data_IF_160324330325
#
_entry.id   IF_160324330325
#
_cell.length_a   1.000
_cell.length_b   1.000
_cell.length_c   1.000
_cell.angle_alpha   90.00
_cell.angle_beta   90.00
_cell.angle_gamma   90.00
#
_symmetry.space_group_name_H-M   'P 1'
#
loop_
_entity.id
_entity.type
_entity.pdbx_description
1 polymer ?
#
# COMPACT_ATOMS: atom_id res chain seq x y z
N UNK A 1 -0.80 -10.75 24.21
CA UNK A 1 -1.79 -9.29 23.77
C UNK A 1 -1.64 -8.65 22.88
N UNK A 2 -0.47 -8.72 21.80
CA UNK A 2 -0.76 -8.22 20.68
C UNK A 2 -1.33 -9.04 19.38
N UNK A 3 -1.40 -10.47 19.54
CA UNK A 3 -2.05 -11.08 18.38
C UNK A 3 -3.48 -10.81 18.22
N UNK A 4 -4.46 -11.08 19.35
CA UNK A 4 -5.88 -10.44 19.44
C UNK A 4 -5.87 -9.32 19.09
N UNK A 5 -5.20 -8.41 19.11
CA UNK A 5 -5.58 -6.87 18.70
C UNK A 5 -5.24 -6.93 17.11
N UNK A 6 -4.49 -7.28 16.52
CA UNK A 6 -4.09 -7.44 15.38
C UNK A 6 -4.32 -8.22 14.44
N UNK A 7 -5.09 -9.20 14.38
CA UNK A 7 -5.72 -10.15 13.79
C UNK A 7 -6.75 -10.90 14.48
N UNK A 8 -8.04 -11.02 13.83
CA UNK A 8 -9.16 -11.85 14.41
C UNK A 8 -8.70 -12.62 14.85
N UNK A 9 -9.00 -13.11 15.87
CA UNK A 9 -9.06 -14.52 16.65
C UNK A 9 -9.66 -15.25 16.37
N UNK A 10 -10.34 -15.96 15.53
CA UNK A 10 -11.25 -16.62 14.74
C UNK A 10 -10.39 -17.08 13.13
N UNK A 11 -9.44 -16.18 12.94
CA UNK A 11 -8.75 -16.70 12.02
C UNK A 11 -7.60 -18.58 11.64
N UNK A 12 -7.41 -18.72 10.69
CA UNK A 12 -6.24 -20.11 11.16
C UNK A 12 -4.81 -19.34 11.89
N UNK A 13 -5.13 -20.89 12.83
CA UNK A 13 -3.85 -20.56 13.05
C UNK A 13 -2.65 -20.46 12.87
N UNK A 14 -2.33 -20.77 11.67
CA UNK A 14 -0.79 -20.16 10.62
C UNK A 14 -0.95 -18.74 10.77
N UNK A 15 -2.19 -18.08 10.46
CA UNK A 15 -2.19 -16.80 10.31
C UNK A 15 -1.78 -15.99 11.78
N UNK A 16 -2.36 -16.56 12.21
CA UNK A 16 -1.71 -16.14 14.08
C UNK A 16 0.04 -16.11 14.34
N UNK A 17 0.41 -17.80 13.79
CA UNK A 17 1.28 -17.97 14.48
C UNK A 17 2.41 -17.06 13.93
N UNK A 18 1.75 -16.76 12.26
CA UNK A 18 2.68 -15.64 11.49
C UNK A 18 3.04 -14.37 12.20
N UNK A 19 1.89 -13.85 12.49
CA UNK A 19 1.65 -12.56 13.35
C UNK A 19 2.44 -12.57 14.47
N UNK A 20 2.61 -13.81 15.38
CA UNK A 20 3.12 -13.47 16.76
C UNK A 20 4.80 -13.94 16.47
N UNK A 21 5.12 -14.43 15.02
CA UNK A 21 6.48 -14.18 14.79
C UNK A 21 6.71 -12.84 14.34
N UNK A 22 6.05 -12.50 13.36
CA UNK A 22 5.93 -10.69 13.19
C UNK A 22 6.42 -9.95 14.55
N UNK A 23 5.31 -9.90 15.12
CA UNK A 23 5.35 -8.83 16.24
C UNK A 23 6.50 -9.08 17.18
N UNK A 24 6.98 -10.26 18.11
CA UNK A 24 8.04 -10.51 18.67
C UNK A 24 9.02 -10.12 17.83
N UNK A 25 9.83 -10.16 16.20
CA UNK A 25 10.69 -9.93 15.65
C UNK A 25 10.44 -8.26 15.55
N UNK A 26 9.59 -7.70 15.55
CA UNK A 26 9.53 -5.97 16.11
C UNK A 26 9.56 -5.70 17.17
N UNK A 27 9.32 -6.22 18.61
CA UNK A 27 9.09 -6.12 19.58
C UNK A 27 10.82 -6.21 19.86
N UNK A 28 11.55 -6.54 19.29
CA UNK A 28 12.93 -7.14 19.90
C UNK A 28 14.06 -6.03 18.85
N UNK A 29 13.51 -5.99 18.27
CA UNK A 29 14.26 -4.68 17.24
C UNK A 29 14.05 -2.86 17.55
N UNK A 30 12.41 -2.70 18.00
CA UNK A 30 12.35 -1.68 18.15
C UNK A 30 12.18 -1.33 19.86
N UNK A 31 13.06 -1.08 20.32
CA UNK A 31 13.24 -1.02 21.86
C UNK A 31 13.94 0.72 22.51
N UNK A 32 13.30 1.37 23.49
CA UNK A 32 13.51 2.29 23.35
C UNK A 32 13.79 2.58 25.06
N UNK A 33 15.04 1.94 25.57
CA UNK A 33 15.86 2.00 26.83
C UNK A 33 15.94 3.41 27.37
N UNK A 34 16.12 4.38 26.55
CA UNK A 34 16.84 5.80 27.03
C UNK A 34 15.48 5.91 27.33
N UNK A 35 14.12 5.46 26.74
CA UNK A 35 13.29 6.40 27.57
C UNK A 35 12.50 5.40 29.19
N UNK A 36 13.06 4.44 29.34
CA UNK A 36 12.86 3.77 30.52
C UNK A 36 12.04 2.82 30.36
N UNK A 37 11.59 2.24 29.28
CA UNK A 37 10.77 1.07 28.59
C UNK A 37 11.27 0.41 27.31
N UNK A 38 11.38 -0.98 27.34
CA UNK A 38 11.12 -1.66 26.27
C UNK A 38 10.64 -1.27 24.95
N UNK A 39 9.23 -1.23 25.14
CA UNK A 39 8.07 -1.15 24.21
C UNK A 39 6.76 -0.83 24.66
N UNK A 40 6.17 0.47 23.76
CA UNK A 40 5.28 1.29 24.14
C UNK A 40 3.84 0.42 24.27
N UNK A 41 2.58 0.75 24.47
CA UNK A 41 1.53 0.11 24.27
C UNK A 41 0.40 0.83 23.18
N UNK A 42 1.03 1.43 22.31
CA UNK A 42 0.60 2.40 21.59
C UNK A 42 1.30 1.81 19.90
N UNK A 43 0.21 2.67 19.11
CA UNK A 43 0.58 2.75 17.45
C UNK A 43 2.03 3.20 17.20
N UNK A 44 2.86 3.60 17.82
CA UNK A 44 4.42 3.52 17.52
C UNK A 44 4.93 2.64 17.71
N UNK A 45 4.83 1.75 19.05
CA UNK A 45 5.52 0.03 18.58
C UNK A 45 4.18 -1.01 17.82
N UNK A 46 3.69 -1.12 18.70
CA UNK A 46 2.44 -2.14 18.41
C UNK A 46 1.23 -1.76 19.54
N UNK A 47 -0.01 -2.22 18.83
CA UNK A 47 -1.11 -2.34 20.19
C UNK A 47 -0.81 -3.09 21.12
N UNK A 48 -1.50 -2.62 22.52
CA UNK A 48 -1.28 -3.40 23.60
C UNK A 48 -2.33 -3.28 24.32
N UNK A 49 -3.39 -3.42 24.45
CA UNK A 49 -4.60 -3.39 25.30
C UNK A 49 -4.69 -4.72 26.16
N UNK A 50 -3.55 -5.26 26.96
CA UNK A 50 -4.09 -6.23 27.60
C UNK A 50 -4.21 -7.54 27.10
N UNK A 51 -4.99 -8.35 27.92
CA UNK A 51 -5.02 -10.06 27.63
C UNK A 51 -6.74 -10.20 27.32
N UNK A 52 -7.05 -9.61 27.34
CA UNK A 52 -9.11 -9.26 27.56
C UNK A 52 -9.41 -10.14 26.20
N UNK A 53 -8.50 -10.09 25.09
CA UNK A 53 -9.00 -10.25 23.87
C UNK A 53 -8.37 -11.75 23.87
N UNK A 54 -7.35 -12.61 24.61
CA UNK A 54 -6.79 -13.15 24.14
C UNK A 54 -7.56 -14.71 24.41
N UNK A 55 -7.51 -15.51 23.52
CA UNK A 55 -8.22 -17.27 23.11
C UNK A 55 -7.41 -17.63 23.21
N UNK A 56 -7.97 -19.30 23.60
CA UNK A 56 -6.94 -20.32 23.56
C UNK A 56 -5.95 -20.14 22.17
N UNK A 57 -6.83 -20.10 20.86
CA UNK A 57 -6.30 -20.26 19.57
C UNK A 57 -4.56 -19.29 19.53
N UNK A 58 -5.16 -17.52 19.92
CA UNK A 58 -4.57 -17.11 20.08
C UNK A 58 -3.13 -17.50 20.99
N UNK A 59 -3.26 -18.15 22.33
CA UNK A 59 -1.89 -18.45 22.98
C UNK A 59 -1.33 -19.13 22.44
N UNK A 60 -2.25 -20.39 21.79
CA UNK A 60 -1.46 -21.41 21.25
C UNK A 60 -0.78 -21.01 19.77
N UNK A 61 -0.95 -20.35 19.10
CA UNK A 61 -0.57 -19.31 18.12
C UNK A 61 1.04 -18.63 18.49
N UNK A 62 1.33 -18.34 19.65
CA UNK A 62 2.03 -17.85 20.55
C UNK A 62 2.94 -18.66 21.47
N UNK A 63 2.22 -19.34 21.56
CA UNK A 63 3.41 -20.56 22.42
C UNK A 63 3.99 -21.57 21.16
N UNK A 64 3.30 -22.08 20.47
CA UNK A 64 3.80 -22.72 19.51
C UNK A 64 4.99 -22.01 18.40
N UNK A 65 5.28 -21.23 18.74
CA UNK A 65 6.12 -20.27 17.82
C UNK A 65 7.07 -19.51 18.79
N UNK A 66 7.17 -20.22 20.24
CA UNK A 66 8.22 -19.51 21.20
C UNK A 66 9.21 -19.48 21.06
N UNK A 67 10.00 -18.24 21.14
CA UNK A 67 11.43 -17.76 20.69
C UNK A 67 11.53 -17.85 19.55
N UNK A 68 10.54 -18.03 18.22
CA UNK A 68 10.93 -17.63 16.70
C UNK A 68 10.55 -16.41 16.36
N UNK A 69 11.92 -16.02 15.77
CA UNK A 69 11.85 -14.88 15.26
C UNK A 69 12.35 -14.64 13.43
N UNK A 70 12.39 -13.51 12.97
CA UNK A 70 12.48 -13.67 11.02
C UNK A 70 13.81 -13.15 11.06
N UNK A 71 15.28 -14.45 10.38
CA UNK A 71 16.00 -13.21 10.61
C UNK A 71 16.55 -13.24 8.67
N UNK A 72 17.43 -12.39 8.71
CA UNK A 72 18.00 -11.82 7.42
C UNK A 72 19.61 -11.75 7.80
N UNK A 73 20.62 -12.97 6.76
CA UNK A 73 21.80 -12.83 6.64
C UNK A 73 22.36 -13.06 8.12
N UNK A 74 21.51 -14.28 8.96
CA UNK A 74 21.97 -14.80 9.81
C UNK A 74 21.67 -14.12 11.38
N UNK A 75 21.16 -12.85 11.05
CA UNK A 75 20.65 -11.73 12.06
C UNK A 75 19.07 -11.88 12.50
N UNK A 76 18.68 -11.58 13.32
CA UNK A 76 17.03 -10.95 13.49
C UNK A 76 16.75 -9.50 12.60
N UNK A 77 15.69 -9.52 11.58
CA UNK A 77 15.27 -8.90 10.54
C UNK A 77 15.39 -7.17 11.31
N UNK A 78 15.97 -6.49 10.77
CA UNK A 78 15.79 -5.56 11.45
C UNK A 78 14.32 -4.41 11.25
N UNK A 79 13.91 -4.64 10.74
CA UNK A 79 12.37 -4.20 10.00
C UNK A 79 11.30 -5.19 9.82
N UNK A 80 10.27 -5.29 10.48
CA UNK A 80 9.51 -6.40 10.08
C UNK A 80 8.49 -5.50 10.43
N UNK A 81 7.37 -5.20 9.23
CA UNK A 81 6.27 -4.50 9.66
C UNK A 81 5.09 -5.54 8.49
N UNK A 82 3.63 -5.03 9.13
CA UNK A 82 2.73 -5.69 8.48
C UNK A 82 1.33 -4.50 8.52
N UNK A 83 0.62 -5.33 7.37
CA UNK A 83 -0.67 -3.52 7.67
C UNK A 83 -1.58 -4.86 6.93
N UNK A 84 -3.10 -4.37 7.08
CA UNK A 84 -4.22 -5.32 7.03
C UNK A 84 -4.06 -5.41 5.95
N UNK A 85 -4.01 -4.54 5.25
CA UNK A 85 -4.42 -5.10 3.68
C UNK A 85 -3.81 -3.96 2.65
N UNK A 86 -2.53 -4.85 1.55
CA UNK A 86 -1.97 -4.32 0.54
C UNK A 86 -2.64 -3.78 -0.51
N UNK A 87 -3.96 -4.17 -1.06
CA UNK A 87 -4.77 -3.78 -2.17
C UNK A 87 -4.29 -4.71 -2.85
N UNK A 88 -4.39 -5.85 -2.67
CA UNK A 88 -3.47 -7.02 -3.70
C UNK A 88 -1.78 -6.76 -4.36
N UNK A 89 -1.01 -5.82 -4.07
CA UNK A 89 0.41 -6.44 -4.14
C UNK A 89 0.98 -5.66 -2.76
N UNK A 90 1.98 -6.25 -2.30
CA UNK A 90 2.72 -5.39 -1.32
C UNK A 90 3.85 -4.57 -2.67
N UNK A 91 4.77 -3.33 -1.52
CA UNK A 91 5.48 -3.06 -2.30
C UNK A 91 7.28 -3.27 -2.25
N UNK A 92 7.48 -2.78 -2.44
CA UNK A 92 9.35 -2.07 -2.19
C UNK A 92 9.76 -1.31 -1.49
N UNK A 93 10.45 -1.50 -0.23
CA UNK A 93 10.04 -0.14 0.31
C UNK A 93 11.24 0.71 0.35
N UNK A 94 12.10 0.70 -0.87
CA UNK A 94 12.82 1.52 -1.27
C UNK A 94 11.80 2.63 -2.11
N UNK A 95 10.59 2.42 -2.06
CA UNK A 95 9.84 3.14 -2.83
C UNK A 95 8.73 3.99 -2.03
N UNK A 96 9.05 3.88 -0.59
CA UNK A 96 8.23 4.25 0.23
C UNK A 96 8.56 5.18 1.58
N UNK A 97 10.11 3.96 2.11
CA UNK A 97 11.00 4.63 3.14
C UNK A 97 12.15 4.50 2.54
N UNK A 98 12.70 3.53 2.88
CA UNK A 98 14.32 2.94 2.48
C UNK A 98 15.02 1.65 1.76
N UNK A 99 15.83 1.57 1.05
CA UNK A 99 15.80 0.54 0.67
C UNK A 99 16.09 -0.87 1.84
N UNK A 100 15.04 -2.09 1.85
CA UNK A 100 15.39 -3.57 3.19
C UNK A 100 14.95 -4.62 2.09
N UNK A 101 16.30 -5.04 2.02
CA UNK A 101 16.49 -6.30 0.84
C UNK A 101 15.38 -7.02 0.75
N UNK A 102 14.43 -7.29 2.19
CA UNK A 102 13.81 -8.37 2.05
C UNK A 102 12.24 -7.78 1.94
N UNK A 103 11.91 -6.44 1.61
CA UNK A 103 10.77 -6.04 1.17
C UNK A 103 10.37 -5.58 0.35
N UNK A 104 10.05 -6.63 -0.65
CA UNK A 104 10.16 -6.36 -2.28
C UNK A 104 8.63 -6.24 -2.37
N UNK A 105 8.69 -5.69 -3.53
CA UNK A 105 7.44 -5.41 -4.33
C UNK A 105 6.99 -6.93 -4.99
N UNK A 106 5.73 -7.16 -4.49
CA UNK A 106 5.35 -8.49 -5.33
C UNK A 106 4.03 -8.66 -4.79
N UNK A 107 3.25 -9.41 -6.37
CA UNK A 107 1.36 -9.44 -6.16
C UNK A 107 1.45 -10.26 -5.12
N UNK A 108 0.23 -9.80 -4.64
CA UNK A 108 -0.49 -10.75 -3.15
C UNK A 108 -1.95 -11.26 -4.20
N UNK A 109 -2.12 -12.28 -4.43
CA UNK A 109 -3.17 -13.22 -4.96
C UNK A 109 -4.07 -13.84 -3.76
N UNK A 110 -3.68 -13.74 -2.62
CA UNK A 110 -4.70 -14.28 -1.66
C UNK A 110 -5.28 -13.00 -1.00
N UNK A 111 -5.19 -11.96 -0.60
CA UNK A 111 -6.41 -11.16 0.03
C UNK A 111 -7.83 -11.05 -0.52
N UNK A 112 -8.23 -11.19 -2.12
CA UNK A 112 -9.16 -11.55 -3.01
C UNK A 112 -9.49 -13.15 -2.61
N UNK A 113 -9.05 -13.38 -1.67
CA UNK A 113 -9.87 -15.03 -1.19
C UNK A 113 -10.32 -14.75 0.17
N UNK A 114 -10.04 -13.34 0.75
CA UNK A 114 -10.58 -13.41 1.84
C UNK A 114 -11.82 -11.89 1.79
N UNK A 115 -13.08 -12.18 2.61
CA UNK A 115 -13.84 -10.61 2.89
C UNK A 115 -13.35 -9.92 3.83
N UNK A 116 -13.00 -8.33 2.51
CA UNK A 116 -11.66 -7.54 3.47
C UNK A 116 -12.98 -6.59 3.67
N UNK A 117 -13.27 -5.91 4.87
CA UNK A 117 -14.53 -5.03 5.08
C UNK A 117 -13.57 -3.47 4.25
N UNK A 118 -14.53 -2.73 3.78
CA UNK A 118 -14.15 -1.73 3.40
C UNK A 118 -12.90 -1.83 2.31
N UNK A 119 -12.61 -2.81 1.67
CA UNK A 119 -11.24 -3.06 0.94
C UNK A 119 -11.05 -1.97 -0.45
N UNK A 120 -11.66 -1.98 -0.99
CA UNK A 120 -12.50 -0.36 -1.85
C UNK A 120 -12.96 0.65 -0.65
N UNK A 121 -12.59 2.02 -0.89
CA UNK A 121 -12.98 3.03 -0.26
C UNK A 121 -12.88 3.93 -1.10
N UNK A 122 -13.41 5.30 -0.73
CA UNK A 122 -13.32 6.30 -1.32
C UNK A 122 -13.42 7.78 0.25
N UNK A 123 -12.45 8.98 -0.65
CA UNK A 123 -12.82 10.06 0.19
C UNK A 123 -12.86 11.27 -0.26
N UNK A 124 -13.58 12.19 -0.04
CA UNK A 124 -13.67 13.64 -0.95
C UNK A 124 -13.61 14.55 -0.21
N UNK A 125 -12.38 15.19 -0.80
CA UNK A 125 -11.55 16.77 -0.15
C UNK A 125 -12.55 17.88 -0.74
N UNK A 126 -12.71 18.98 -0.29
CA UNK A 126 -12.69 20.29 -1.16
C UNK A 126 -11.81 21.06 -1.04
N UNK A 127 -11.55 22.18 -2.01
CA UNK A 127 -10.14 22.79 -2.35
C UNK A 127 -9.60 23.43 -0.83
N UNK A 128 -10.76 24.16 -0.23
CA UNK A 128 -10.36 24.69 1.08
C UNK A 128 -9.91 23.82 2.17
N UNK A 129 -10.24 22.59 2.32
CA UNK A 129 -10.17 21.29 2.94
C UNK A 129 -8.11 21.63 3.05
N UNK A 130 -8.16 21.12 1.65
CA UNK A 130 -7.05 20.06 1.35
C UNK A 130 -5.50 22.05 1.70
N UNK A 131 -6.32 23.17 1.41
CA UNK A 131 -5.57 24.25 1.54
C UNK A 131 -5.53 24.64 3.06
N UNK A 132 -6.46 24.40 3.73
CA UNK A 132 -5.96 24.15 5.57
C UNK A 132 -5.12 22.86 5.46
N UNK A 133 -5.02 21.59 5.35
CA UNK A 133 -4.35 20.62 5.45
C UNK A 133 -3.01 20.65 5.03
N UNK A 134 -2.72 21.29 4.02
CA UNK A 134 -1.20 21.83 3.81
C UNK A 134 -0.79 23.02 4.40
N UNK A 135 -2.08 23.95 4.80
CA UNK A 135 -0.97 24.51 5.78
C UNK A 135 -0.53 24.37 7.43
N UNK A 136 -1.70 23.39 7.59
CA UNK A 136 -0.91 23.00 9.18
C UNK A 136 0.09 22.17 8.94
N UNK A 137 0.76 21.83 7.97
CA UNK A 137 1.53 20.74 7.41
C UNK A 137 2.64 21.53 6.71
N UNK A 138 2.98 22.65 7.36
CA UNK A 138 3.82 23.82 6.62
C UNK A 138 3.74 23.87 5.54
N UNK A 139 3.47 23.88 4.46
CA UNK A 139 2.58 23.79 2.54
C UNK A 139 2.05 25.24 2.53
N UNK A 140 2.80 25.98 1.95
CA UNK A 140 2.40 27.58 1.80
C UNK A 140 2.25 27.84 0.18
N UNK A 141 1.51 26.84 -0.53
CA UNK A 141 1.08 26.76 -2.09
C UNK A 141 -0.45 28.03 -2.23
N UNK A 142 -0.79 28.31 -1.23
CA UNK A 142 -2.29 29.20 -1.34
C UNK A 142 -3.45 28.24 -1.44
N UNK A 143 -4.36 28.73 -2.29
CA UNK A 143 -5.74 28.00 -2.25
C UNK A 143 -5.26 26.58 -3.33
N UNK A 144 -5.69 25.49 -3.16
CA UNK A 144 -5.35 24.61 -3.85
C UNK A 144 -6.72 24.87 -4.81
N UNK A 145 -5.62 24.39 -6.08
CA UNK A 145 -6.28 24.47 -7.53
C UNK A 145 -6.93 23.04 -8.00
N UNK A 146 -5.46 22.39 -7.89
CA UNK A 146 -5.29 20.98 -8.38
C UNK A 146 -5.03 20.11 -7.71
N UNK A 147 -4.69 18.99 -7.42
CA UNK A 147 -4.08 17.38 -7.14
C UNK A 147 -4.31 16.41 -7.83
N UNK A 148 -3.03 16.05 -8.07
CA UNK A 148 -3.03 14.84 -8.90
C UNK A 148 -1.92 13.55 -8.47
N UNK A 149 -1.96 12.65 -9.23
CA UNK A 149 -1.37 11.39 -9.18
C UNK A 149 0.11 11.49 -10.50
N UNK A 150 0.98 12.32 -9.71
CA UNK A 150 2.81 12.43 -10.75
C UNK A 150 3.30 11.19 -10.89
N UNK A 151 3.35 10.30 -10.00
CA UNK A 151 4.20 8.97 -10.50
C UNK A 151 3.51 8.02 -9.58
N UNK A 152 3.55 6.59 -10.05
CA UNK A 152 3.17 4.81 -9.81
C UNK A 152 4.18 4.50 -9.55
N UNK A 153 4.38 3.67 -9.02
CA UNK A 153 5.34 2.51 -8.93
C UNK A 153 5.23 1.49 -9.74
N UNK A 154 6.08 0.62 -10.03
CA UNK A 154 5.70 -0.80 -10.71
C UNK A 154 4.51 -1.58 -9.85
N UNK A 155 4.71 -1.29 -8.62
CA UNK A 155 3.39 -2.76 -8.39
C UNK A 155 2.13 -1.63 -8.04
N UNK A 156 2.00 -0.04 -8.65
CA UNK A 156 0.68 0.34 -8.73
C UNK A 156 0.04 1.25 -7.47
N UNK A 157 1.33 1.45 -6.45
CA UNK A 157 1.27 2.43 -5.45
C UNK A 157 1.71 3.90 -6.28
N UNK A 158 1.03 4.56 -5.17
CA UNK A 158 1.41 6.19 -5.36
C UNK A 158 2.79 5.79 -5.09
N UNK A 159 3.78 6.71 -6.19
CA UNK A 159 5.29 7.39 -5.42
C UNK A 159 5.29 8.43 -5.28
N UNK A 160 4.06 9.52 -6.39
CA UNK A 160 3.97 10.95 -6.33
C UNK A 160 3.33 11.20 -6.04
N UNK A 161 2.60 12.40 -5.05
CA UNK A 161 1.42 13.22 -5.45
C UNK A 161 1.56 14.77 -5.55
N UNK A 162 1.05 15.43 -6.52
CA UNK A 162 1.43 17.12 -6.80
C UNK A 162 0.06 17.86 -6.20
N UNK A 163 0.21 19.13 -5.52
CA UNK A 163 -0.57 19.81 -5.37
C UNK A 163 -0.37 21.03 -6.35
N UNK A 164 -1.49 21.54 -6.52
CA UNK A 164 -1.30 23.01 -7.18
C UNK A 164 -2.04 23.95 -6.72
N UNK A 165 -1.18 25.25 -6.09
CA UNK A 165 -2.01 26.34 -5.38
C UNK A 165 -2.24 27.50 -6.52
N UNK A 166 -2.41 28.73 -5.69
CA UNK A 166 -2.93 29.69 -6.22
C UNK A 166 -1.16 30.64 -6.65
N UNK A 167 -0.44 30.05 -5.53
CA UNK A 167 0.68 31.08 -5.71
C UNK A 167 1.87 29.73 -6.28
N UNK A 168 2.38 28.47 -5.46
CA UNK A 168 3.11 27.55 -5.54
C UNK A 168 2.66 26.08 -6.08
N UNK A 169 3.15 25.14 -6.41
CA UNK A 169 2.60 23.83 -6.33
C UNK A 169 4.06 23.38 -5.15
N UNK A 170 3.42 21.83 -4.97
CA UNK A 170 4.24 21.28 -3.69
C UNK A 170 3.75 19.71 -4.17
N UNK A 171 5.08 18.72 -4.57
CA UNK A 171 5.00 17.55 -4.80
C UNK A 171 5.59 16.59 -3.55
N UNK A 172 5.10 15.50 -3.31
CA UNK A 172 5.18 14.74 -1.78
C UNK A 172 5.45 13.81 -2.70
N UNK A 173 6.31 12.88 -1.67
CA UNK A 173 6.51 11.38 -2.62
C UNK A 173 7.18 10.98 -1.10
N UNK A 174 6.74 9.23 -1.65
CA UNK A 174 6.55 7.99 -0.41
C UNK A 174 5.75 7.85 0.68
N UNK A 175 5.74 7.57 1.58
CA UNK A 175 4.34 7.57 2.73
C UNK A 175 3.93 8.69 2.66
N UNK A 176 4.69 9.86 2.46
CA UNK A 176 3.84 10.71 2.99
C UNK A 176 2.54 11.25 1.67
N UNK A 177 2.89 10.79 0.54
CA UNK A 177 1.55 10.62 -0.52
C UNK A 177 0.48 10.29 0.08
N UNK A 178 -0.05 9.34 0.94
CA UNK A 178 -1.01 8.64 1.85
C UNK A 178 -0.72 9.64 3.32
N UNK A 179 -0.30 9.96 3.85
CA UNK A 179 -0.35 10.49 5.46
C UNK A 179 -0.59 12.26 5.30
N UNK A 180 -0.55 12.95 4.23
CA UNK A 180 -0.68 14.27 3.50
C UNK A 180 -1.72 14.86 3.88
N UNK A 181 -2.85 13.73 3.49
CA UNK A 181 -4.32 13.99 3.08
C UNK A 181 -4.92 13.52 4.76
N UNK A 182 -4.34 13.34 6.05
CA UNK A 182 -5.09 12.80 6.93
C UNK A 182 -4.93 14.17 8.05
N UNK A 183 -6.58 14.54 8.08
CA UNK A 183 -7.18 15.05 9.11
C UNK A 183 -7.70 14.97 10.24
N UNK A 184 -7.90 15.08 11.36
CA UNK A 184 -8.56 14.51 12.49
C UNK A 184 -9.37 16.08 12.37
N UNK A 185 -9.29 16.82 12.42
CA UNK A 185 -10.37 18.31 12.17
C UNK A 185 -11.59 17.26 11.33
N UNK A 186 -11.04 17.13 10.37
CA UNK A 186 -12.31 16.74 9.01
C UNK A 186 -12.73 15.47 9.37
N UNK A 187 -11.86 14.69 10.38
CA UNK A 187 -12.32 13.05 9.78
C UNK A 187 -11.99 12.42 8.89
N UNK A 188 -11.02 12.77 8.03
CA UNK A 188 -10.93 12.11 6.71
C UNK A 188 -9.21 11.56 6.40
N UNK A 189 -9.05 10.39 6.44
CA UNK A 189 -8.43 9.68 5.72
C UNK A 189 -7.50 9.34 4.37
N UNK A 190 -6.90 9.13 3.86
CA UNK A 190 -6.53 8.01 2.90
C UNK A 190 -5.75 6.95 3.05
N UNK A 191 -6.34 5.64 2.88
CA UNK A 191 -6.31 4.23 3.92
C UNK A 191 -5.27 3.95 3.37
N UNK A 192 -4.80 3.73 2.45
CA UNK A 192 -3.98 3.03 1.89
C UNK A 192 -2.33 4.15 0.63
N UNK A 193 -1.82 3.18 0.27
CA UNK A 193 -0.81 4.24 -0.96
C UNK A 193 -1.45 3.77 -2.23
N UNK A 194 -1.69 2.61 -2.57
CA UNK A 194 -2.73 2.41 -3.63
C UNK A 194 -4.17 3.05 -3.79
N UNK A 195 -4.00 4.30 -4.58
CA UNK A 195 -5.59 5.11 -5.12
C UNK A 195 -4.75 6.05 -6.17
N UNK A 196 -6.52 6.07 -6.72
CA UNK A 196 -6.46 7.33 -7.50
C UNK A 196 -6.95 8.37 -7.13
N UNK A 197 -6.57 9.95 -7.80
CA UNK A 197 -7.48 11.15 -7.55
C UNK A 197 -8.58 11.63 -9.09
N UNK A 198 -9.85 11.57 -8.75
CA UNK A 198 -11.00 11.51 -9.52
C UNK A 198 -11.21 10.63 -10.36
N UNK A 199 -10.72 9.50 -10.14
CA UNK A 199 -10.55 8.66 -10.94
C UNK A 199 -9.34 8.56 -12.20
N UNK A 200 -9.17 9.15 -12.12
CA UNK A 200 -7.68 9.47 -12.49
C UNK A 200 -6.45 9.21 -12.08
N UNK A 201 -5.73 8.17 -13.20
CA UNK A 201 -4.29 7.76 -12.67
C UNK A 201 -4.09 6.40 -12.20
N UNK A 202 -4.74 5.57 -12.35
CA UNK A 202 -4.69 3.80 -11.97
C UNK A 202 -4.88 3.33 -13.06
N UNK A 203 -5.57 3.58 -13.81
CA UNK A 203 -5.95 2.59 -15.00
C UNK A 203 -5.06 3.05 -16.00
N UNK A 204 -4.18 4.48 -15.96
CA UNK A 204 -3.33 4.54 -16.59
C UNK A 204 -1.99 3.70 -15.82
N UNK A 205 -1.86 2.48 -15.77
CA UNK A 205 -0.58 1.75 -15.81
C UNK A 205 -0.02 2.07 -16.90
N UNK A 206 1.04 2.33 -17.01
CA UNK A 206 1.50 2.47 -18.57
C UNK A 206 1.40 1.16 -19.70
N UNK A 207 1.36 1.64 -20.71
CA UNK A 207 1.00 0.98 -21.44
C UNK A 207 2.04 -0.09 -21.59
N UNK A 208 2.32 -1.45 -21.35
CA UNK A 208 3.63 -2.04 -21.15
C UNK A 208 3.72 -2.38 -22.58
N UNK A 209 4.87 -2.32 -23.39
CA UNK A 209 4.95 -3.22 -24.43
C UNK A 209 6.01 -4.31 -24.15
N UNK A 210 5.40 -5.56 -24.92
CA UNK A 210 5.92 -6.86 -25.18
C UNK A 210 7.02 -6.65 -24.04
N UNK A 211 6.58 -7.08 -22.97
CA UNK A 211 7.04 -7.64 -21.49
C UNK A 211 8.63 -6.84 -21.43
N UNK A 212 8.33 -5.73 -21.60
CA UNK A 212 9.48 -4.49 -21.58
C UNK A 212 9.22 -3.98 -20.32
N UNK A 213 9.82 -3.59 -19.51
CA UNK A 213 9.80 -2.35 -18.21
C UNK A 213 9.68 -1.08 -18.81
N UNK A 214 9.61 -0.99 -19.88
CA UNK A 214 9.23 0.54 -20.71
C UNK A 214 7.57 0.41 -20.77
N UNK A 215 7.48 1.63 -19.49
CA UNK A 215 5.95 2.33 -19.50
C UNK A 215 5.78 3.68 -20.11
N UNK A 216 4.93 3.46 -21.66
CA UNK A 216 4.40 4.67 -22.45
C UNK A 216 3.48 5.35 -21.53
N UNK A 217 3.46 6.74 -21.06
CA UNK A 217 2.77 7.41 -20.50
C UNK A 217 1.49 8.25 -22.08
N UNK A 218 1.71 8.39 -22.53
CA UNK A 218 0.93 8.89 -24.06
C UNK A 218 1.04 8.14 -25.08
N UNK A 219 -0.06 7.49 -25.88
CA UNK A 219 -0.08 7.43 -27.04
C UNK A 219 0.13 8.31 -28.61
N UNK A 220 0.41 9.67 -27.81
CA UNK A 220 0.29 10.93 -28.97
C UNK A 220 1.69 10.71 -29.43
N UNK A 221 1.00 10.54 -30.86
CA UNK A 221 3.04 10.24 -31.41
C UNK A 221 3.57 8.98 -31.77
N UNK A 222 3.08 7.97 -31.21
CA UNK A 222 3.32 6.79 -30.96
C UNK A 222 2.67 6.16 -32.77
N UNK A 223 4.36 5.64 -32.82
CA UNK A 223 3.81 4.72 -34.08
C UNK A 223 3.73 2.90 -33.86
N UNK A 224 2.37 2.67 -34.07
CA UNK A 224 2.29 1.32 -34.02
C UNK A 224 2.05 0.43 -35.59
N UNK A 225 2.97 -0.92 -35.32
CA UNK A 225 2.77 -1.57 -36.51
C UNK A 225 1.05 -2.23 -36.37
N UNK A 226 0.34 -2.23 -37.56
CA UNK A 226 -1.03 -2.97 -37.84
C UNK A 226 -0.37 -4.21 -38.24
N UNK A 227 -1.37 -5.24 -37.94
CA UNK A 227 -1.43 -6.97 -38.29
C UNK A 227 -1.25 -6.70 -39.85
N UNK A 228 -1.88 -5.82 -41.22
CA UNK A 228 -1.71 -5.50 -42.37
C UNK A 228 0.01 -4.97 -42.19
N UNK A 229 1.02 -4.73 -41.87
CA UNK A 229 2.33 -4.45 -42.07
C UNK A 229 2.43 -2.83 -42.08
N UNK A 230 1.05 -2.00 -42.03
CA UNK A 230 1.42 -0.41 -42.17
C UNK A 230 1.43 0.19 -40.92
N UNK A 231 2.43 1.18 -40.78
CA UNK A 231 2.53 1.69 -39.65
C UNK A 231 1.64 2.78 -39.09
N UNK A 232 1.00 2.84 -38.28
CA UNK A 232 0.37 3.93 -37.98
C UNK A 232 0.52 4.31 -36.79
N UNK A 233 0.66 5.95 -37.03
CA UNK A 233 1.11 7.12 -35.94
C UNK A 233 -0.41 7.08 -34.91
N UNK A 234 -0.69 7.18 -33.92
CA UNK A 234 -1.69 7.27 -32.85
C UNK A 234 -1.47 8.91 -32.51
N UNK A 235 -2.75 9.15 -32.45
CA UNK A 235 -3.44 10.66 -32.24
C UNK A 235 -3.37 11.01 -30.58
N UNK A 236 -3.14 9.55 -29.89
CA UNK A 236 -3.00 9.96 -28.38
C UNK A 236 -3.88 8.98 -27.42
N UNK A 237 -5.28 8.16 -28.32
CA UNK A 237 -6.08 7.14 -27.97
C UNK A 237 -5.89 5.68 -29.24
N UNK A 238 -5.71 4.67 -28.48
CA UNK A 238 -6.36 3.50 -29.39
C UNK A 238 -6.95 2.57 -28.57
N UNK A 239 -8.08 1.99 -29.87
CA UNK A 239 -8.54 0.82 -28.75
C UNK A 239 -7.85 -0.52 -28.90
N UNK A 240 -8.07 -1.63 -27.79
CA UNK A 240 -7.79 -2.41 -27.64
C UNK A 240 -8.97 -3.44 -27.43
N UNK A 241 -8.55 -4.56 -28.12
CA UNK A 241 -9.69 -5.80 -28.31
C UNK A 241 -9.06 -6.62 -27.72
N UNK A 242 -10.03 -7.04 -26.11
CA UNK A 242 -9.14 -8.13 -25.76
C UNK A 242 -10.31 -9.40 -25.79
N UNK A 243 -10.36 -10.74 -25.14
CA UNK A 243 -11.42 -11.68 -25.84
C UNK A 243 -13.02 -11.38 -25.65
N UNK A 244 -13.13 -10.45 -24.69
CA UNK A 244 -14.70 -10.36 -23.78
C UNK A 244 -14.90 -9.01 -24.00
N UNK A 245 -14.14 -7.45 -24.41
CA UNK A 245 -13.92 -6.41 -24.19
C UNK A 245 -13.53 -5.70 -24.76
N UNK A 246 -13.90 -5.10 -25.48
CA UNK A 246 -13.16 -3.50 -26.42
C UNK A 246 -13.19 -2.39 -25.49
N UNK A 247 -11.87 -1.82 -24.92
CA UNK A 247 -11.15 -0.66 -24.10
C UNK A 247 -10.22 -0.38 -25.00
N UNK A 248 -10.92 1.39 -24.45
CA UNK A 248 -9.70 2.52 -25.04
C UNK A 248 -8.45 2.91 -24.47
N UNK A 249 -7.40 2.72 -25.03
CA UNK A 249 -6.53 2.94 -23.80
C UNK A 249 -5.58 4.44 -24.51
N UNK A 250 -4.76 5.34 -23.87
CA UNK A 250 -4.10 6.26 -24.49
C UNK A 250 -4.47 7.73 -24.25
N UNK A 251 -5.84 7.94 -24.05
CA UNK A 251 -6.49 8.99 -23.82
C UNK A 251 -5.83 9.53 -22.47
N UNK A 252 -4.91 10.72 -23.11
CA UNK A 252 -4.26 11.19 -22.07
C UNK A 252 -4.83 11.93 -20.99
N UNK A 253 -4.98 11.42 -20.06
CA UNK A 253 -5.62 11.85 -18.88
C UNK A 253 -5.26 13.41 -18.62
N UNK A 254 -5.63 13.91 -19.16
CA UNK A 254 -5.03 15.46 -18.10
C UNK A 254 -5.83 14.95 -17.24
N UNK A 255 -4.70 15.82 -16.07
CA UNK A 255 -5.26 16.25 -14.88
C UNK A 255 -6.46 16.60 -14.79
N UNK A 256 -7.92 15.80 -14.28
CA UNK A 256 -9.20 15.94 -14.30
C UNK A 256 -9.07 17.03 -13.13
N UNK A 257 -9.07 18.35 -13.90
CA UNK A 257 -9.40 19.65 -13.17
C UNK A 257 -10.89 19.39 -11.98
N UNK A 258 -10.69 19.53 -11.08
CA UNK A 258 -11.87 19.69 -10.50
C UNK A 258 -12.53 20.87 -10.77
N UNK A 259 -14.44 20.44 -11.30
CA UNK A 259 -15.35 21.48 -11.77
C UNK A 259 -15.38 22.17 -11.00
N UNK A 260 -15.70 21.25 -9.67
CA UNK A 260 -16.25 21.88 -8.52
C UNK A 260 -15.64 22.51 -7.34
N UNK A 261 -14.65 22.01 -7.49
CA UNK A 261 -13.29 22.58 -6.46
C UNK A 261 -13.69 21.18 -5.10
N UNK A 262 -13.81 20.01 -5.77
CA UNK A 262 -13.90 18.83 -5.23
C UNK A 262 -12.75 17.56 -5.50
N UNK A 263 -12.21 16.76 -4.52
CA UNK A 263 -11.28 16.06 -5.03
C UNK A 263 -12.07 14.55 -4.48
N UNK A 264 -12.21 13.68 -5.33
CA UNK A 264 -12.12 12.26 -4.71
C UNK A 264 -11.50 11.23 -4.83
N UNK A 265 -10.67 10.77 -3.71
CA UNK A 265 -9.55 9.89 -3.83
C UNK A 265 -10.71 8.67 -3.48
N UNK A 266 -9.81 7.59 -4.41
CA UNK A 266 -10.33 6.22 -4.14
C UNK A 266 -9.29 5.03 -4.46
N UNK A 267 -9.48 4.32 -3.60
CA UNK A 267 -8.41 3.40 -3.71
C UNK A 267 -8.77 1.86 -2.57
N UNK A 268 -7.69 1.24 -2.84
CA UNK A 268 -8.11 -0.33 -2.04
C UNK A 268 -6.96 -0.67 -1.04
N UNK A 269 -7.63 -1.57 -0.36
CA UNK A 269 -6.36 -1.69 0.89
C UNK A 269 -6.14 -1.08 2.15
N UNK A 270 -5.38 -1.23 3.13
CA UNK A 270 -5.35 -0.77 3.87
C UNK A 270 -3.95 -0.60 4.56
N UNK A 271 -3.12 0.46 4.86
CA UNK A 271 -1.53 0.83 5.56
C UNK A 271 -0.71 1.29 4.17
N UNK A 272 0.47 0.58 4.66
CA UNK A 272 2.16 1.33 4.38
C UNK A 272 1.97 0.46 2.92
N UNK A 273 1.36 -0.54 2.88
CA UNK A 273 1.54 -1.96 1.80
C UNK A 273 2.83 -2.57 1.32
N UNK A 274 3.66 -2.18 2.81
CA UNK A 274 5.62 -3.17 2.57
C UNK A 274 4.97 -4.50 3.82
N UNK A 275 5.90 -5.32 3.70
CA UNK A 275 5.80 -6.60 4.65
C UNK A 275 4.29 -7.30 4.75
N UNK A 276 4.02 -7.93 5.54
CA UNK A 276 3.11 -8.62 5.45
C UNK A 276 1.97 -8.37 5.30
N UNK A 277 1.06 -8.36 4.74
CA UNK A 277 -1.02 -8.13 4.73
C UNK A 277 -1.09 -9.17 5.75
N UNK A 278 -2.21 -8.90 6.58
CA UNK A 278 -2.81 -9.79 7.78
C UNK A 278 -4.08 -10.84 7.19
N UNK A 279 -4.73 -9.90 6.25
CA UNK A 279 -5.54 -10.15 5.05
C UNK A 279 -5.02 -11.57 3.94
N UNK A 280 -4.28 -11.37 3.87
CA UNK A 280 -3.27 -11.86 2.48
C UNK A 280 -2.98 -13.08 2.99
N UNK A 281 -2.48 -13.05 4.65
CA UNK A 281 -1.87 -13.94 5.73
C UNK A 281 -2.89 -15.51 5.66
N UNK A 282 -4.04 -14.35 6.25
CA UNK A 282 -5.29 -15.20 6.55
C UNK A 282 -5.82 -15.83 5.38
N UNK A 283 -5.66 -15.53 3.82
CA UNK A 283 -6.12 -16.05 2.54
C UNK A 283 -4.98 -17.49 2.07
N UNK A 284 -3.83 -16.96 2.52
CA UNK A 284 -2.68 -18.26 2.84
C UNK A 284 -3.01 -19.36 3.35
N UNK A 285 -3.14 -18.93 4.85
CA UNK A 285 -3.90 -19.78 5.95
C UNK A 285 -4.82 -20.65 6.03
N UNK A 286 -5.87 -20.10 5.25
CA UNK A 286 -6.95 -20.87 4.58
C UNK A 286 -6.55 -21.80 3.14
N UNK A 287 -5.58 -21.47 2.28
CA UNK A 287 -5.44 -22.47 1.22
C UNK A 287 -4.27 -23.48 2.04
N UNK A 288 -4.37 -23.70 3.12
CA UNK A 288 -3.69 -24.38 3.92
C UNK A 288 -1.83 -24.22 4.06
N UNK A 289 -1.30 -22.90 3.80
CA UNK A 289 0.13 -22.74 3.73
C UNK A 289 0.28 -22.56 5.58
N UNK A 290 1.70 -23.11 5.95
CA UNK A 290 2.09 -22.80 7.25
C UNK A 290 2.92 -21.19 7.23
N UNK A 291 2.66 -20.78 8.75
CA UNK A 291 3.44 -19.71 9.30
C UNK A 291 4.59 -19.35 8.25
N UNK A 292 5.47 -20.50 8.04
CA UNK A 292 6.36 -20.18 7.85
C UNK A 292 6.56 -20.46 6.44
N UNK A 293 5.66 -20.68 5.67
CA UNK A 293 5.26 -20.43 3.96
C UNK A 293 4.80 -18.87 3.58
N UNK A 294 3.91 -18.86 5.07
CA UNK A 294 3.57 -17.13 4.99
C UNK A 294 4.58 -16.01 4.97
N UNK A 295 5.51 -15.94 6.22
CA UNK A 295 6.42 -15.46 6.45
C UNK A 295 7.43 -15.57 5.22
N UNK A 296 7.73 -16.20 4.59
CA UNK A 296 8.79 -16.30 3.27
C UNK A 296 8.18 -15.48 2.24
N UNK A 297 6.96 -16.30 2.31
CA UNK A 297 6.36 -15.47 1.16
C UNK A 297 6.40 -13.67 1.22
N UNK A 298 6.41 -12.90 2.48
CA UNK A 298 5.85 -11.75 2.80
C UNK A 298 7.16 -11.03 2.71
N UNK A 299 8.10 -11.89 3.32
CA UNK A 299 9.91 -11.23 4.13
C UNK A 299 10.65 -12.15 2.41
N UNK A 300 11.15 -11.60 1.67
CA UNK A 300 12.19 -12.32 0.98
C UNK A 300 13.33 -13.11 1.16
N UNK A 301 13.99 -14.02 0.66
CA UNK A 301 15.03 -14.76 1.27
C UNK A 301 15.47 -14.63 2.98
N UNK A 302 14.51 -14.55 3.93
CA UNK A 302 14.39 -14.91 5.20
C UNK A 302 14.05 -15.95 5.74
N UNK A 303 14.72 -16.44 6.94
CA UNK A 303 14.47 -17.27 7.63
C UNK A 303 13.87 -17.15 9.39
N UNK A 304 13.09 -18.58 9.23
CA UNK A 304 12.22 -18.50 10.73
C UNK A 304 13.03 -19.39 11.69
N UNK A 305 13.24 -18.72 12.85
CA UNK A 305 14.29 -19.58 13.81
C UNK A 305 14.50 -19.32 14.98
#
# INVERSE_FOLDING_TARGET
>A
GVVPYEMDKDWPLAALEAQAVCARTYAVKTRHPSLGFDVCAGTDCQVYYGRNRATDMTDAAVDNTAGEMIYYGGKPADTVVYCASNGGATEDAANVWSSIPYLVGKKDPYEVKTNIPNYNWSVTYTADELTWILEQKGYSIGTVKNVYVAEFTPMGNVSKVTFEGSRDSVTVKGETCRTIFYSSTYNKSVKSQRFTINGAGAASGGIYINDSNTVIRSLEGISVLSGGGKTVRLDGSASVLSASETSTVGEGQTPAFSKDGTFTITGSGSGHNLGMSQYGANGMAKEGNTYREILQHYYAGTAVG
#
